data_IF_668377581113
#
_entry.id   IF_668377581113
#
_cell.length_a   1.000
_cell.length_b   1.000
_cell.length_c   1.000
_cell.angle_alpha   90.00
_cell.angle_beta   90.00
_cell.angle_gamma   90.00
#
_symmetry.space_group_name_H-M   'P 1'
#
loop_
_entity.id
_entity.type
_entity.pdbx_description
1 polymer ?
#
# COMPACT_ATOMS: atom_id res chain seq x y z
N UNK A 1 0.57 0.34 -5.44
CA UNK A 1 -0.28 -0.20 -3.93
C UNK A 1 -1.82 -0.70 -4.68
N UNK A 2 -2.87 0.26 -4.99
CA UNK A 2 -4.39 -0.34 -5.16
C UNK A 2 -3.71 -1.74 -6.59
N UNK A 3 -3.19 -1.11 -7.82
CA UNK A 3 -2.68 -2.08 -9.12
C UNK A 3 -2.25 -3.34 -8.29
N UNK A 4 -1.13 -3.35 -7.54
CA UNK A 4 -0.61 -4.36 -7.44
C UNK A 4 -1.68 -5.54 -6.44
N UNK A 5 -2.42 -4.82 -5.21
CA UNK A 5 -3.18 -6.10 -4.70
C UNK A 5 -4.59 -6.24 -5.51
N UNK A 6 -4.69 -5.91 -7.06
CA UNK A 6 -5.66 -6.52 -7.67
C UNK A 6 -5.24 -7.82 -8.65
N UNK A 7 -3.88 -7.11 -8.78
CA UNK A 7 -3.31 -8.58 -9.19
C UNK A 7 -2.61 -9.44 -8.60
N UNK A 8 -2.44 -9.20 -7.53
CA UNK A 8 -2.25 -10.13 -6.23
C UNK A 8 -4.01 -11.14 -5.98
N UNK A 9 -4.69 -10.69 -6.41
CA UNK A 9 -6.06 -11.12 -6.71
C UNK A 9 -6.52 -11.73 -7.37
N UNK A 10 -5.72 -11.57 -8.57
CA UNK A 10 -6.06 -11.64 -9.89
C UNK A 10 -7.35 -10.80 -10.32
N UNK A 11 -7.93 -10.31 -9.64
CA UNK A 11 -9.32 -9.32 -10.00
C UNK A 11 -9.20 -9.15 -11.58
N UNK A 12 -9.86 -9.39 -12.82
CA UNK A 12 -9.90 -8.10 -13.82
C UNK A 12 -10.21 -6.70 -13.02
N UNK A 13 -9.70 -5.96 -14.15
CA UNK A 13 -9.93 -4.66 -14.19
C UNK A 13 -9.68 -3.40 -14.82
N UNK A 14 -9.87 -2.28 -15.57
CA UNK A 14 -9.65 -1.63 -16.29
C UNK A 14 -8.32 -0.35 -15.65
N UNK A 15 -7.33 -0.07 -15.95
CA UNK A 15 -5.88 0.93 -15.29
C UNK A 15 -6.18 2.05 -16.42
N UNK A 16 -6.64 3.28 -16.05
CA UNK A 16 -7.04 3.98 -16.50
C UNK A 16 -6.10 5.00 -16.01
N UNK A 17 -5.11 5.77 -16.37
CA UNK A 17 -4.19 6.41 -16.38
C UNK A 17 -4.17 7.94 -16.51
N UNK A 18 -4.04 8.93 -15.42
CA UNK A 18 -4.45 9.78 -15.61
C UNK A 18 -3.01 10.81 -16.10
N UNK A 19 -3.39 12.29 -16.45
CA UNK A 19 -2.66 12.95 -17.28
C UNK A 19 -2.57 14.10 -15.88
N UNK A 20 -1.74 13.80 -15.20
CA UNK A 20 -1.93 14.97 -13.92
C UNK A 20 -1.22 16.31 -14.05
N UNK A 21 -0.15 16.32 -15.31
CA UNK A 21 0.41 17.41 -15.78
C UNK A 21 -1.18 18.19 -16.56
N UNK A 22 -1.99 17.67 -17.36
CA UNK A 22 -2.94 17.85 -17.98
C UNK A 22 -3.74 19.18 -17.45
N UNK A 23 -3.85 18.39 -16.07
CA UNK A 23 -5.00 18.61 -14.69
C UNK A 23 -6.07 17.55 -14.63
N UNK A 24 -6.20 16.40 -15.35
CA UNK A 24 -7.73 15.18 -15.59
C UNK A 24 -8.06 15.16 -14.62
N UNK A 25 -7.21 14.53 -13.27
CA UNK A 25 -7.61 14.68 -11.77
C UNK A 25 -8.58 15.70 -11.60
N UNK A 26 -8.68 16.96 -11.91
CA UNK A 26 -9.52 18.09 -11.68
C UNK A 26 -10.47 18.33 -12.56
N UNK A 27 -10.80 17.49 -13.74
CA UNK A 27 -12.18 17.48 -14.49
C UNK A 27 -13.02 17.26 -13.68
N UNK A 28 -14.02 17.45 -14.28
CA UNK A 28 -15.68 16.95 -14.20
C UNK A 28 -16.11 15.72 -13.97
N UNK A 29 -15.22 15.27 -14.68
CA UNK A 29 -15.56 13.61 -14.97
C UNK A 29 -15.10 12.63 -13.66
N UNK A 30 -13.72 13.29 -13.61
CA UNK A 30 -13.12 12.56 -12.18
C UNK A 30 -13.25 13.20 -10.54
N UNK A 31 -13.46 14.12 -11.00
CA UNK A 31 -14.42 14.86 -9.85
C UNK A 31 -15.72 14.13 -9.45
N UNK A 32 -16.00 13.50 -10.08
CA UNK A 32 -17.60 12.58 -10.15
C UNK A 32 -17.54 11.52 -9.53
N UNK A 33 -16.05 11.50 -9.35
CA UNK A 33 -15.72 9.95 -8.47
C UNK A 33 -15.11 9.92 -7.43
N UNK A 34 -14.17 11.00 -7.42
CA UNK A 34 -12.95 11.50 -6.43
C UNK A 34 -13.12 13.46 -6.20
N UNK A 35 -13.77 13.62 -5.35
CA UNK A 35 -14.14 15.36 -5.03
C UNK A 35 -12.94 15.91 -4.69
N UNK A 36 -12.27 15.05 -4.07
CA UNK A 36 -10.84 15.80 -3.43
C UNK A 36 -9.59 15.50 -4.32
N UNK A 37 -9.78 15.15 -5.91
CA UNK A 37 -8.99 15.60 -6.61
C UNK A 37 -7.79 14.76 -6.73
N UNK A 38 -7.45 13.40 -6.00
CA UNK A 38 -6.74 12.56 -5.86
C UNK A 38 -6.65 11.31 -5.89
N UNK A 39 -5.75 10.78 -6.63
CA UNK A 39 -5.59 9.26 -6.86
C UNK A 39 -4.93 8.46 -5.69
N UNK A 40 -5.18 7.36 -6.05
CA UNK A 40 -5.97 6.42 -6.45
C UNK A 40 -7.49 6.71 -5.81
N UNK A 41 -8.25 6.49 -7.53
CA UNK A 41 -9.82 5.88 -6.97
C UNK A 41 -10.37 4.76 -7.88
N UNK A 42 -11.55 4.55 -7.26
CA UNK A 42 -11.66 2.95 -8.16
C UNK A 42 -13.93 3.36 -8.37
N UNK A 43 -13.91 2.40 -9.29
CA UNK A 43 -14.91 2.03 -10.18
C UNK A 43 -15.52 1.06 -10.03
N UNK A 44 -16.54 0.50 -9.07
CA UNK A 44 -16.99 -1.07 -9.25
C UNK A 44 -18.43 -0.93 -9.54
N UNK A 45 -19.02 -1.15 -10.74
CA UNK A 45 -21.01 -1.22 -10.88
C UNK A 45 -20.80 0.50 -10.57
N UNK A 46 -21.63 0.55 -9.76
CA UNK A 46 -21.97 1.96 -9.57
C UNK A 46 -21.55 2.78 -8.34
N UNK A 47 -20.22 1.92 -7.83
CA UNK A 47 -19.61 1.83 -6.40
C UNK A 47 -18.39 2.73 -6.60
N UNK A 48 -18.32 4.09 -6.58
CA UNK A 48 -17.21 5.24 -6.38
C UNK A 48 -16.59 4.53 -5.36
N UNK A 49 -15.19 4.84 -5.06
CA UNK A 49 -14.35 5.06 -3.57
C UNK A 49 -12.84 5.63 -3.94
N UNK A 50 -12.42 6.25 -3.10
CA UNK A 50 -11.12 6.95 -2.96
C UNK A 50 -10.46 6.21 -1.92
N UNK A 51 -9.13 7.24 -1.59
CA UNK A 51 -8.31 6.26 -0.21
C UNK A 51 -8.23 5.20 -0.76
N UNK A 52 -6.46 5.33 -0.99
CA UNK A 52 -6.01 3.77 -1.25
C UNK A 52 -6.22 3.03 -0.06
N UNK A 53 -5.83 3.14 1.06
CA UNK A 53 -6.60 2.50 2.29
C UNK A 53 -7.85 1.66 2.29
N UNK A 54 -8.97 2.75 2.09
CA UNK A 54 -10.12 2.35 2.00
C UNK A 54 -10.51 1.32 0.56
N UNK A 55 -9.82 1.47 -0.19
CA UNK A 55 -9.90 0.92 -1.84
C UNK A 55 -9.55 -0.66 -1.31
N UNK A 56 -8.12 -0.61 -0.46
CA UNK A 56 -7.46 -2.24 0.08
C UNK A 56 -8.46 -3.03 1.10
N UNK A 57 -8.99 -2.12 1.67
CA UNK A 57 -9.90 -3.20 2.70
C UNK A 57 -11.38 -3.28 2.63
N UNK A 58 -11.94 -2.57 1.12
CA UNK A 58 -12.96 -2.51 0.62
C UNK A 58 -12.45 -4.28 -0.72
N UNK A 59 -11.69 -4.42 -1.15
CA UNK A 59 -10.94 -5.45 -1.62
C UNK A 59 -11.14 -6.49 -1.49
N UNK A 60 -10.39 -6.44 -0.23
CA UNK A 60 -10.25 -7.75 0.76
C UNK A 60 -11.84 -8.28 0.89
N UNK A 61 -12.33 -7.21 1.57
CA UNK A 61 -13.77 -7.96 1.97
C UNK A 61 -14.77 -8.25 0.73
N UNK A 62 -14.27 -7.74 -0.61
CA UNK A 62 -14.91 -8.24 -1.69
C UNK A 62 -14.59 -9.41 -2.59
N UNK A 63 -13.06 -9.86 -2.60
CA UNK A 63 -12.28 -10.51 -2.96
C UNK A 63 -12.09 -11.70 -2.75
N UNK A 64 -11.71 -11.61 -1.59
CA UNK A 64 -10.73 -12.65 -0.57
C UNK A 64 -11.69 -13.76 -0.57
N UNK A 65 -11.28 -15.16 -0.81
CA UNK A 65 -12.17 -16.57 -0.83
C UNK A 65 -12.67 -16.58 0.80
N UNK A 66 -12.00 -16.04 1.70
CA UNK A 66 -12.59 -16.45 3.42
C UNK A 66 -13.17 -15.47 4.24
N UNK A 67 -14.44 -15.37 4.78
CA UNK A 67 -14.10 -14.22 5.06
C UNK A 67 -13.38 -13.81 6.83
N UNK A 68 -13.59 -12.55 6.59
CA UNK A 68 -12.65 -11.90 7.48
C UNK A 68 -13.16 -11.82 8.77
N UNK A 69 -12.59 -12.24 9.53
CA UNK A 69 -13.13 -12.17 11.04
C UNK A 69 -13.12 -10.34 11.51
N UNK A 70 -13.75 -9.65 13.00
CA UNK A 70 -13.79 -8.66 13.24
C UNK A 70 -12.73 -8.36 13.28
N UNK A 71 -11.58 -9.05 14.42
CA UNK A 71 -10.67 -9.20 14.76
C UNK A 71 -9.56 -9.09 13.63
N UNK A 72 -9.69 -9.92 13.27
CA UNK A 72 -8.69 -9.96 11.33
C UNK A 72 -8.96 -8.65 10.85
N UNK A 73 -9.94 -8.33 10.64
CA UNK A 73 -10.12 -6.69 10.27
C UNK A 73 -9.94 -5.36 10.77
N UNK A 74 -10.10 -5.28 11.95
CA UNK A 74 -9.05 -4.97 12.81
C UNK A 74 -8.06 -4.47 12.40
N UNK A 75 -6.73 -5.48 12.62
CA UNK A 75 -5.58 -5.85 12.54
C UNK A 75 -5.83 -5.52 11.13
N UNK A 76 -5.90 -5.53 10.06
CA UNK A 76 -5.66 -5.30 9.07
C UNK A 76 -5.68 -3.86 8.86
N UNK A 77 -6.81 -3.24 9.34
CA UNK A 77 -7.34 -1.22 9.50
C UNK A 77 -6.10 -1.27 10.23
N UNK A 78 -5.43 -1.23 11.39
CA UNK A 78 -4.59 -0.64 11.69
C UNK A 78 -3.45 -0.78 11.31
N UNK A 79 -3.05 -1.83 10.44
CA UNK A 79 -1.76 -1.64 9.68
C UNK A 79 -1.79 -0.40 7.97
N UNK A 80 -2.81 -0.54 7.96
CA UNK A 80 -3.13 0.30 6.60
C UNK A 80 -3.44 1.57 6.76
N UNK A 81 -3.60 2.11 8.19
CA UNK A 81 -3.87 3.38 9.34
C UNK A 81 -2.35 3.50 9.04
N UNK A 82 -1.76 2.79 10.01
CA UNK A 82 -0.11 2.92 10.40
C UNK A 82 0.46 3.18 8.88
N UNK A 83 0.80 2.56 7.69
CA UNK A 83 1.03 3.27 6.46
C UNK A 83 0.54 4.29 5.82
N UNK A 84 -0.59 4.43 6.29
CA UNK A 84 -1.03 6.24 5.85
C UNK A 84 -0.43 6.94 6.31
N UNK A 85 -0.87 6.95 7.92
CA UNK A 85 -0.91 8.23 8.66
C UNK A 85 0.21 8.13 9.09
N UNK A 86 0.78 7.14 9.60
CA UNK A 86 2.60 7.15 10.28
C UNK A 86 3.48 7.15 9.29
N UNK A 87 3.63 6.08 8.84
CA UNK A 87 5.24 5.20 8.05
C UNK A 87 5.15 5.96 6.70
N UNK A 88 3.95 6.58 5.71
CA UNK A 88 4.32 7.35 4.80
C UNK A 88 4.58 8.98 4.96
N UNK A 89 4.08 9.41 6.04
CA UNK A 89 4.36 10.90 6.48
C UNK A 89 5.88 10.77 6.97
N UNK A 90 6.44 9.93 7.93
CA UNK A 90 7.34 9.50 8.27
C UNK A 90 9.10 9.37 7.38
N UNK A 91 8.48 8.68 5.96
CA UNK A 91 9.59 7.86 5.64
C UNK A 91 9.15 9.33 4.26
N UNK A 92 8.81 10.12 3.88
CA UNK A 92 8.60 10.94 2.84
C UNK A 92 8.37 12.60 2.84
N UNK A 93 8.04 12.94 4.20
CA UNK A 93 8.67 14.33 4.61
C UNK A 93 9.92 14.26 4.93
N UNK A 94 10.51 15.09 4.28
CA UNK A 94 11.87 15.77 4.61
C UNK A 94 12.69 16.07 6.35
N UNK A 95 11.60 16.95 6.83
CA UNK A 95 11.71 17.66 7.92
C UNK A 95 11.54 16.34 9.55
N UNK A 96 10.84 15.45 8.83
CA UNK A 96 10.63 14.41 9.73
C UNK A 96 11.37 13.05 9.42
N UNK A 97 12.02 13.03 8.24
CA UNK A 97 12.59 11.49 8.12
C UNK A 97 13.64 10.87 8.73
N UNK A 98 14.81 12.13 9.01
CA UNK A 98 15.54 11.90 9.76
C UNK A 98 15.08 10.93 11.36
N UNK A 99 14.20 12.17 12.28
CA UNK A 99 14.13 11.63 13.17
C UNK A 99 12.86 10.47 13.36
N UNK A 100 12.09 10.37 12.99
CA UNK A 100 11.01 9.41 13.16
C UNK A 100 11.01 8.08 12.09
N UNK A 101 12.22 7.83 11.22
CA UNK A 101 12.06 6.49 10.38
C UNK A 101 12.84 5.83 11.65
N UNK A 102 14.00 6.14 12.21
CA UNK A 102 14.38 5.23 13.97
C UNK A 102 13.22 4.50 14.38
N UNK A 103 12.13 5.54 14.91
CA UNK A 103 11.27 4.90 15.82
C UNK A 103 10.05 3.99 15.24
N UNK A 104 10.13 4.27 13.68
CA UNK A 104 8.93 3.29 12.99
C UNK A 104 9.59 1.88 12.03
N UNK A 105 10.77 2.02 11.99
CA UNK A 105 11.78 0.94 11.29
C UNK A 105 12.07 -0.05 12.29
N UNK A 106 12.34 0.46 13.68
CA UNK A 106 13.07 -0.31 14.20
C UNK A 106 12.11 -1.58 14.88
N UNK A 107 10.86 -1.29 16.02
CA UNK A 107 9.82 -2.17 15.73
C UNK A 107 9.38 -3.28 14.71
N UNK A 108 9.15 -1.98 13.74
CA UNK A 108 8.82 -3.14 12.56
C UNK A 108 9.80 -4.16 11.91
N UNK A 109 10.90 -3.64 12.06
CA UNK A 109 12.15 -5.06 11.98
C UNK A 109 12.21 -6.37 12.70
N UNK A 110 12.03 -5.83 14.57
CA UNK A 110 12.15 -6.79 15.33
C UNK A 110 10.26 -7.39 15.16
N UNK A 111 9.41 -6.94 14.35
CA UNK A 111 7.72 -7.65 13.95
C UNK A 111 8.91 -8.79 13.12
N UNK A 112 9.14 -8.14 11.81
CA UNK A 112 9.58 -9.03 10.76
C UNK A 112 10.56 -10.02 10.72
N UNK A 113 11.10 -9.77 11.81
CA UNK A 113 12.50 -10.91 12.47
C UNK A 113 11.55 -12.39 12.82
N UNK A 114 10.46 -12.61 12.78
CA UNK A 114 9.85 -13.38 13.61
C UNK A 114 8.76 -14.14 12.61
N UNK A 115 8.49 -13.22 11.52
CA UNK A 115 7.12 -13.58 10.89
C UNK A 115 7.40 -12.93 9.10
N UNK A 116 7.20 -13.86 8.66
CA UNK A 116 7.32 -13.46 6.60
C UNK A 116 6.40 -12.57 6.35
N UNK A 117 5.50 -12.18 6.97
CA UNK A 117 4.40 -10.95 6.38
C UNK A 117 3.55 -10.56 7.81
N UNK A 118 3.67 -9.54 7.74
CA UNK A 118 2.68 -8.66 8.71
C UNK A 118 1.79 -9.41 9.68
N UNK A 119 1.11 -9.93 9.55
CA UNK A 119 -0.30 -11.06 9.97
C UNK A 119 0.35 -12.54 10.15
N UNK A 120 1.29 -12.90 10.03
CA UNK A 120 1.75 -13.87 9.79
C UNK A 120 2.38 -14.89 8.58
N UNK A 121 2.02 -15.88 7.90
CA UNK A 121 2.62 -16.91 7.30
C UNK A 121 2.10 -17.10 6.07
N UNK A 122 1.23 -16.04 5.66
CA UNK A 122 0.61 -15.18 4.17
C UNK A 122 0.22 -13.89 4.12
N UNK A 123 0.68 -13.06 3.04
CA UNK A 123 0.54 -12.04 2.41
C UNK A 123 -0.94 -11.52 2.83
N UNK A 124 -1.02 -10.34 3.34
CA UNK A 124 -2.07 -9.69 3.46
C UNK A 124 -2.53 -8.49 2.53
N UNK A 125 -3.45 -7.77 3.19
CA UNK A 125 -4.09 -6.16 3.03
C UNK A 125 -2.61 -5.27 3.54
N UNK A 126 -2.51 -5.73 4.94
CA UNK A 126 -1.25 -5.30 5.62
C UNK A 126 -0.35 -5.21 5.45
N UNK A 127 0.32 -6.33 4.80
CA UNK A 127 1.72 -6.05 3.23
C UNK A 127 1.58 -5.18 2.49
N UNK A 128 0.36 -5.57 1.60
CA UNK A 128 0.48 -4.33 0.60
C UNK A 128 0.42 -3.11 1.29
N UNK A 129 -0.05 -2.42 2.32
CA UNK A 129 -0.15 -1.16 2.18
C UNK A 129 1.32 -1.11 2.90
N UNK A 130 1.66 -1.22 3.72
CA UNK A 130 2.86 -0.77 4.18
C UNK A 130 4.44 -1.75 3.33
N UNK A 131 4.42 -2.60 2.57
CA UNK A 131 4.94 -2.94 1.96
C UNK A 131 5.47 -1.59 0.70
N UNK A 132 3.96 -1.50 0.48
CA UNK A 132 4.18 -0.43 -0.86
C UNK A 132 5.21 0.98 -0.38
N UNK A 133 4.47 1.48 0.93
CA UNK A 133 5.14 2.40 1.13
C UNK A 133 7.04 2.72 0.98
N UNK A 134 7.20 1.15 2.06
CA UNK A 134 8.94 0.78 1.99
C UNK A 134 9.24 0.79 0.57
N UNK A 135 8.75 0.04 -0.28
CA UNK A 135 8.72 0.29 -1.82
C UNK A 135 9.03 1.57 -2.24
N UNK A 136 8.19 2.41 -2.09
CA UNK A 136 8.32 3.54 -2.44
C UNK A 136 9.23 4.51 -1.89
N UNK A 137 9.81 4.13 -0.60
CA UNK A 137 10.63 5.06 -0.26
C UNK A 137 12.30 4.16 -0.78
N UNK A 138 12.36 3.03 -0.93
CA UNK A 138 13.82 2.85 -1.34
C UNK A 138 13.97 3.07 -3.19
N UNK A 139 12.52 3.41 -4.14
CA UNK A 139 12.54 3.61 -5.34
C UNK A 139 12.43 5.14 -5.24
N UNK A 140 12.19 6.47 -4.75
CA UNK A 140 11.76 7.91 -4.98
C UNK A 140 12.60 8.68 -4.27
N UNK A 141 13.01 8.05 -3.25
CA UNK A 141 14.01 8.76 -1.84
C UNK A 141 15.66 8.23 -1.73
N UNK A 142 15.71 6.96 -2.27
CA UNK A 142 17.08 5.98 -2.21
C UNK A 142 16.52 5.37 -0.82
N UNK A 143 16.21 5.01 -0.11
CA UNK A 143 15.94 4.91 1.15
C UNK A 143 17.19 3.29 1.45
N UNK A 144 18.00 3.65 2.15
CA UNK A 144 18.55 2.17 2.05
C UNK A 144 18.63 1.47 3.41
N UNK A 145 17.76 0.29 3.61
CA UNK A 145 17.42 -0.25 4.71
C UNK A 145 18.44 -1.08 5.59
N UNK A 146 19.64 -0.93 5.62
CA UNK A 146 20.75 -2.04 6.11
C UNK A 146 20.72 -2.11 7.22
N UNK A 147 20.42 -0.94 7.84
CA UNK A 147 20.09 -0.92 9.19
C UNK A 147 19.03 -1.45 10.16
N UNK A 148 17.91 -1.94 9.21
CA UNK A 148 16.90 -3.09 9.02
C UNK A 148 16.95 -4.21 8.32
N UNK A 149 17.81 -5.34 8.94
CA UNK A 149 17.90 -6.31 7.77
C UNK A 149 16.54 -7.14 7.69
N UNK A 150 15.42 -7.31 8.78
CA UNK A 150 14.39 -7.82 8.36
C UNK A 150 13.15 -6.95 7.41
N UNK A 151 13.53 -5.58 7.73
CA UNK A 151 12.60 -4.69 6.64
C UNK A 151 12.99 -5.27 5.18
N UNK A 152 14.24 -5.25 5.38
CA UNK A 152 15.39 -5.13 3.96
C UNK A 152 14.83 -6.75 3.22
N UNK A 153 15.09 -7.63 3.84
CA UNK A 153 15.10 -9.02 3.35
C UNK A 153 12.97 -9.11 2.97
N UNK A 154 12.39 -7.85 3.97
CA UNK A 154 10.67 -8.51 3.64
C UNK A 154 10.40 -7.97 2.33
N UNK A 155 10.93 -6.28 2.37
CA UNK A 155 10.89 -5.86 1.00
C UNK A 155 11.66 -6.17 -0.42
N UNK A 156 12.50 -7.47 -0.31
CA UNK A 156 12.78 -8.34 -1.54
C UNK A 156 12.34 -8.90 -1.34
N UNK A 157 11.34 -9.96 -0.61
CA UNK A 157 10.62 -10.76 -0.56
C UNK A 157 9.10 -10.52 -1.09
N UNK A 158 8.73 -8.98 -1.02
CA UNK A 158 7.64 -8.64 -1.39
C UNK A 158 8.33 -8.55 -3.20
N UNK A 159 9.25 -7.97 -3.24
CA UNK A 159 9.05 -7.46 -5.02
C UNK A 159 10.01 -8.59 -6.17
N UNK A 160 9.86 -9.66 -4.70
CA UNK A 160 10.18 -11.06 -5.99
C UNK A 160 8.68 -11.44 -6.75
N UNK A 161 8.18 -10.94 -5.93
CA UNK A 161 6.76 -11.33 -6.02
C UNK A 161 5.73 -11.12 -8.10
N UNK A 162 5.28 -11.59 -8.33
CA UNK A 162 5.15 -11.83 -10.21
C UNK A 162 3.62 -10.33 -9.86
N UNK A 163 2.97 -9.97 -9.14
CA UNK A 163 2.24 -9.08 -8.92
C UNK A 163 3.02 -7.59 -8.58
N UNK A 164 3.72 -7.97 -7.82
CA UNK A 164 4.46 -6.73 -7.58
C UNK A 164 5.27 -6.03 -8.72
N UNK A 165 5.95 -7.15 -9.80
CA UNK A 165 7.13 -6.61 -10.38
C UNK A 165 6.05 -6.32 -11.67
N UNK A 166 5.20 -6.43 -12.33
CA UNK A 166 4.09 -6.09 -13.33
C UNK A 166 3.50 -4.59 -12.70
N UNK A 167 3.87 -4.15 -11.34
CA UNK A 167 2.92 -3.16 -11.25
C UNK A 167 4.11 -2.00 -10.73
N UNK A 168 4.37 -1.91 -9.18
CA UNK A 168 5.71 -1.01 -8.77
C UNK A 168 7.02 -1.31 -9.39
N UNK A 169 7.21 -2.65 -9.79
CA UNK A 169 8.60 -2.87 -10.12
C UNK A 169 8.40 -2.40 -11.32
N UNK A 170 7.51 -1.79 -12.02
CA UNK A 170 7.53 -1.10 -13.24
C UNK A 170 7.97 -0.05 -13.64
N UNK A 171 7.90 0.71 -12.74
CA UNK A 171 7.86 2.36 -12.08
C UNK A 171 9.39 2.69 -12.13
#
# INVERSE_FOLDING_TARGET
MVQWYLEELGVPYEYILLDMKAGEHKQPEYLSINPMAKVPAIVDGDFKLWESGAILVYLANKYEETPISLEEQSEILQWVLFANATLGPGLFLEDKREKETPHLLKPLNEILTNKPFLLGDKLSVADIAVGSYLAYAKILVNFDFKEYPAVADYVMRLSERPAFKETIGNR
#
